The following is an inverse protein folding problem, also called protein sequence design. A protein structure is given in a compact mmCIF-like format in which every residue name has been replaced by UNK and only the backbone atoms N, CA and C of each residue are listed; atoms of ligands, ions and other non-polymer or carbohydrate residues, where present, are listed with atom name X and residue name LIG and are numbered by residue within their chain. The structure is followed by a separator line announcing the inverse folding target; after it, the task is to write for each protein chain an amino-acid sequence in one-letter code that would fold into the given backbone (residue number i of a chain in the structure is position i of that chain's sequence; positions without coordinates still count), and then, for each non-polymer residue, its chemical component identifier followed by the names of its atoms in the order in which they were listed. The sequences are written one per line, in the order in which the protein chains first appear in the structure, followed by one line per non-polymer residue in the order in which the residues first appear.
data_IF_802219179152
#
_entry.id   IF_802219179152
#
_cell.length_a   1.000
_cell.length_b   1.000
_cell.length_c   1.000
_cell.angle_alpha   90.00
_cell.angle_beta   90.00
_cell.angle_gamma   90.00
#
_symmetry.space_group_name_H-M   'P 1'
#
loop_
_entity.id
_entity.type
_entity.pdbx_description
1 polymer ?
#
# COMPACT_ATOMS: atom_id res chain seq x y z
N UNK A 1 35.36 -13.47 25.26
CA UNK A 1 33.86 -14.40 25.67
C UNK A 1 32.83 -13.38 25.15
N UNK A 2 32.55 -14.05 23.73
CA UNK A 2 31.26 -13.24 23.01
C UNK A 2 30.25 -14.17 23.35
N UNK A 3 28.75 -13.24 23.66
CA UNK A 3 27.83 -13.83 24.42
C UNK A 3 27.01 -13.41 22.79
N UNK A 4 26.52 -14.66 22.38
CA UNK A 4 25.62 -14.67 20.94
C UNK A 4 24.27 -14.25 21.90
N UNK A 5 23.34 -13.17 22.38
CA UNK A 5 22.21 -13.08 21.96
C UNK A 5 21.37 -14.00 20.91
N UNK A 6 20.65 -14.49 21.23
CA UNK A 6 19.64 -15.26 20.76
C UNK A 6 18.71 -14.38 20.54
N UNK A 7 18.40 -13.81 19.51
CA UNK A 7 16.97 -13.21 18.83
C UNK A 7 16.21 -14.37 18.55
N UNK A 8 15.57 -14.22 19.12
CA UNK A 8 14.22 -15.02 19.61
C UNK A 8 13.30 -14.49 18.11
N UNK A 9 13.32 -15.09 17.31
CA UNK A 9 12.49 -14.82 15.88
C UNK A 9 11.13 -15.57 16.09
N UNK A 10 10.54 -14.95 16.50
CA UNK A 10 8.91 -15.32 16.73
C UNK A 10 7.92 -15.03 15.26
N UNK A 11 8.26 -16.41 14.72
CA UNK A 11 7.11 -16.45 13.22
C UNK A 11 6.14 -15.93 13.82
N UNK A 12 5.58 -14.87 13.38
CA UNK A 12 4.09 -14.02 13.84
C UNK A 12 2.92 -15.48 13.05
N UNK A 13 2.37 -15.65 13.60
CA UNK A 13 1.28 -16.64 13.00
C UNK A 13 0.31 -15.61 12.00
N UNK A 14 0.79 -15.98 10.62
CA UNK A 14 0.36 -14.87 9.22
C UNK A 14 -1.65 -15.02 9.73
N UNK A 15 -2.32 -15.83 10.35
CA UNK A 15 -3.67 -15.65 10.72
C UNK A 15 -4.01 -14.06 11.52
N UNK A 16 -3.14 -13.51 11.97
CA UNK A 16 -3.17 -12.65 13.29
C UNK A 16 -2.72 -11.04 12.36
N UNK A 17 -2.61 -10.73 11.41
CA UNK A 17 -1.70 -9.58 10.82
C UNK A 17 -2.84 -9.32 10.38
N UNK A 18 -3.69 -7.80 10.51
CA UNK A 18 -4.72 -6.85 10.93
C UNK A 18 -4.23 -6.10 9.15
N UNK A 19 -5.53 -5.67 8.88
CA UNK A 19 -5.03 -4.58 7.30
C UNK A 19 -4.37 -5.48 6.01
N UNK A 20 -4.64 -6.91 5.97
CA UNK A 20 -3.88 -7.17 4.78
C UNK A 20 -3.99 -6.95 3.49
N UNK A 21 -5.45 -6.16 3.28
CA UNK A 21 -5.37 -5.55 2.30
C UNK A 21 -4.15 -4.34 1.91
N UNK A 22 -3.47 -3.96 2.09
CA UNK A 22 -2.31 -2.74 2.07
C UNK A 22 -1.67 -3.46 1.01
N UNK A 23 -1.38 -5.21 1.65
CA UNK A 23 -0.57 -6.12 0.95
C UNK A 23 -1.00 -6.13 -0.77
N UNK A 24 -1.94 -6.46 -1.14
CA UNK A 24 -2.50 -6.35 -2.44
C UNK A 24 -2.13 -5.38 -3.50
N UNK A 25 -1.38 -5.77 -4.74
CA UNK A 25 -1.59 -4.67 -5.88
C UNK A 25 -2.40 -3.94 -5.69
N UNK A 26 -1.79 -2.69 -6.40
CA UNK A 26 -3.03 -1.70 -6.23
C UNK A 26 -2.94 -0.59 -7.46
N UNK A 27 -2.38 -1.35 -8.35
CA UNK A 27 -2.87 -1.16 -10.03
C UNK A 27 -2.50 -3.08 -10.99
N UNK A 28 -3.08 -2.97 -11.94
CA UNK A 28 -2.74 -3.91 -12.86
C UNK A 28 -1.45 -3.76 -12.97
N UNK A 29 -0.75 -2.59 -13.40
CA UNK A 29 0.68 -3.03 -13.30
C UNK A 29 1.47 -3.72 -12.29
N UNK A 30 1.09 -3.17 -11.39
CA UNK A 30 2.07 -3.78 -9.98
C UNK A 30 1.58 -5.62 -9.96
N UNK A 31 0.51 -5.40 -10.26
CA UNK A 31 -0.05 -7.14 -9.99
C UNK A 31 0.42 -7.77 -11.09
N UNK A 32 0.88 -7.51 -12.74
CA UNK A 32 1.38 -8.00 -13.78
C UNK A 32 2.77 -8.61 -13.25
N UNK A 33 3.70 -7.66 -12.46
CA UNK A 33 5.01 -7.39 -12.06
C UNK A 33 5.60 -8.42 -10.63
N UNK A 34 4.00 -8.62 -10.06
CA UNK A 34 4.15 -9.74 -8.76
C UNK A 34 3.71 -9.25 -7.58
N UNK A 35 3.23 -7.72 -7.35
CA UNK A 35 2.38 -7.19 -6.63
C UNK A 35 3.82 -6.28 -5.81
N UNK A 36 4.30 -6.80 -4.90
CA UNK A 36 5.48 -5.85 -4.19
C UNK A 36 7.10 -5.23 -5.00
N UNK A 37 6.78 -4.14 -5.09
CA UNK A 37 7.85 -3.33 -6.14
C UNK A 37 8.28 -2.69 -5.65
N UNK A 38 9.52 -2.98 -4.55
CA UNK A 38 10.23 -1.17 -3.92
C UNK A 38 11.27 -0.79 -4.39
N UNK A 39 11.73 -1.26 -5.73
CA UNK A 39 13.03 -0.88 -6.33
C UNK A 39 12.69 -0.77 -7.44
N UNK A 40 11.80 -0.48 -8.38
CA UNK A 40 11.60 -0.68 -10.32
C UNK A 40 11.54 0.83 -9.93
N UNK A 41 11.89 1.75 -10.71
CA UNK A 41 11.80 2.70 -11.10
C UNK A 41 11.08 3.05 -12.76
N UNK A 42 10.25 3.59 -12.66
CA UNK A 42 9.43 3.58 -13.92
C UNK A 42 8.99 5.29 -13.44
N UNK A 43 7.86 5.80 -14.42
CA UNK A 43 7.08 6.68 -14.60
C UNK A 43 5.88 6.18 -14.47
N UNK A 44 5.35 5.39 -12.97
CA UNK A 44 4.54 5.16 -12.49
C UNK A 44 3.71 5.17 -11.33
N UNK A 45 2.97 6.33 -10.46
CA UNK A 45 2.64 6.59 -9.34
C UNK A 45 2.34 5.97 -8.38
N UNK A 46 1.98 4.61 -8.95
CA UNK A 46 1.11 3.26 -8.26
C UNK A 46 2.57 2.28 -7.65
N UNK A 47 3.87 2.61 -7.59
CA UNK A 47 4.93 2.10 -6.75
C UNK A 47 4.90 3.16 -5.89
N UNK A 48 4.57 4.05 -5.56
CA UNK A 48 4.98 4.92 -4.32
C UNK A 48 4.14 4.24 -2.85
N UNK A 49 2.65 2.98 -3.42
CA UNK A 49 2.26 2.61 -2.51
C UNK A 49 3.30 1.62 -1.82
N UNK A 50 4.26 1.36 -2.24
CA UNK A 50 5.35 0.08 -1.99
C UNK A 50 6.20 0.86 -1.51
N UNK A 51 6.78 1.87 -2.04
CA UNK A 51 8.18 2.42 -1.43
C UNK A 51 7.93 4.36 -1.53
N UNK A 52 8.12 5.03 -0.84
CA UNK A 52 7.28 6.40 -1.11
C UNK A 52 8.46 7.20 -1.59
N UNK A 53 10.03 6.71 -1.49
CA UNK A 53 11.35 6.96 -2.20
C UNK A 53 10.85 7.10 -4.20
N UNK A 54 9.89 6.53 -4.37
CA UNK A 54 9.82 5.99 -5.99
C UNK A 54 9.22 7.50 -6.33
N UNK A 55 8.69 8.13 -5.71
CA UNK A 55 7.85 9.36 -6.09
C UNK A 55 8.52 10.14 -6.96
N UNK A 56 10.31 10.17 -6.23
CA UNK A 56 10.61 11.23 -6.92
C UNK A 56 10.84 10.94 -8.55
N UNK A 57 10.65 9.38 -9.06
CA UNK A 57 11.09 9.34 -10.65
C UNK A 57 9.61 9.55 -11.33
N UNK A 58 8.58 9.87 -10.59
CA UNK A 58 7.16 10.23 -11.13
C UNK A 58 6.96 11.52 -12.00
N UNK A 59 6.38 12.10 -13.10
CA UNK A 59 6.48 13.37 -13.45
C UNK A 59 5.34 13.80 -12.94
N UNK A 60 5.33 15.35 -13.29
CA UNK A 60 4.65 16.28 -12.51
C UNK A 60 2.91 16.25 -12.58
N UNK A 61 2.19 16.25 -11.95
CA UNK A 61 0.89 16.24 -11.73
C UNK A 61 0.13 14.83 -12.73
N UNK A 62 0.90 14.38 -12.13
CA UNK A 62 0.43 12.92 -12.55
C UNK A 62 -0.96 12.29 -11.92
N UNK A 63 -1.79 12.01 -12.40
CA UNK A 63 -3.39 11.18 -11.71
C UNK A 63 -3.30 10.00 -12.38
N UNK A 64 -3.75 8.83 -11.32
CA UNK A 64 -3.55 7.67 -11.45
C UNK A 64 -5.00 7.32 -10.95
N UNK A 65 -5.78 6.42 -11.52
CA UNK A 65 -7.09 6.34 -11.25
C UNK A 65 -6.97 4.37 -11.39
N UNK A 66 -7.50 3.67 -10.76
CA UNK A 66 -7.22 1.82 -10.46
C UNK A 66 -8.70 1.50 -9.96
N UNK A 67 -8.78 0.69 -10.63
CA UNK A 67 -10.23 -0.16 -10.33
C UNK A 67 -9.76 -1.35 -11.26
N UNK A 68 -10.00 -2.67 -9.87
CA UNK A 68 -9.86 -4.09 -10.09
C UNK A 68 -10.68 -4.86 -9.02
N UNK A 69 -11.26 -5.87 -10.02
CA UNK A 69 -12.06 -6.77 -9.57
C UNK A 69 -11.55 -7.85 -9.32
N UNK A 70 -11.47 -8.35 -7.93
CA UNK A 70 -10.75 -9.89 -7.85
C UNK A 70 -12.13 -11.36 -7.64
N UNK A 71 -11.52 -12.32 -7.78
CA UNK A 71 -12.59 -13.12 -7.52
C UNK A 71 -13.73 -13.29 -6.09
N UNK A 72 -14.86 -13.89 -6.02
CA UNK A 72 -15.24 -13.63 -5.00
C UNK A 72 -16.79 -12.62 -4.55
N UNK A 73 -16.15 -11.26 -6.03
CA UNK A 73 -17.06 -10.24 -5.31
C UNK A 73 -16.16 -9.02 -4.78
N UNK A 74 -14.85 -9.27 -4.60
CA UNK A 74 -14.10 -8.03 -4.27
C UNK A 74 -13.55 -7.37 -4.77
N UNK A 75 -14.00 -5.92 -4.73
CA UNK A 75 -13.06 -4.76 -5.69
C UNK A 75 -12.84 -3.84 -4.85
N UNK A 76 -11.53 -3.30 -5.93
CA UNK A 76 -10.58 -2.47 -5.33
C UNK A 76 -10.74 -1.04 -6.02
N UNK A 77 -10.91 -0.41 -5.32
CA UNK A 77 -10.56 1.23 -6.26
C UNK A 77 -9.38 2.08 -5.89
N UNK A 78 -8.10 2.69 -6.33
CA UNK A 78 -7.50 3.32 -6.07
C UNK A 78 -7.40 4.90 -6.59
N UNK A 79 -6.70 5.49 -6.21
CA UNK A 79 -6.89 6.95 -6.98
C UNK A 79 -5.49 7.45 -6.40
N UNK A 80 -4.69 8.34 -7.12
CA UNK A 80 -3.35 9.13 -6.81
C UNK A 80 -3.00 10.72 -7.17
N UNK A 81 -2.61 11.57 -6.80
CA UNK A 81 -2.01 12.73 -7.34
C UNK A 81 -0.99 12.95 -6.77
N UNK A 82 0.12 13.44 -7.86
CA UNK A 82 1.29 13.81 -7.71
C UNK A 82 1.39 15.31 -8.13
N UNK A 83 2.77 15.72 -7.40
CA UNK A 83 3.08 16.88 -7.44
C UNK A 83 4.89 16.95 -7.74
N UNK A 84 5.22 17.64 -8.02
CA UNK A 84 6.66 18.04 -7.88
C UNK A 84 6.93 19.54 -7.79
N UNK A 85 7.88 19.55 -6.35
CA UNK A 85 7.98 20.99 -5.99
C UNK A 85 9.40 20.84 -5.90
N UNK A 86 10.23 21.98 -6.80
CA UNK A 86 11.21 21.81 -7.41
C UNK A 86 12.11 21.02 -7.63
N UNK A 87 13.00 20.53 -8.04
CA UNK A 87 14.11 20.19 -8.87
C UNK A 87 13.92 18.56 -8.29
N UNK A 88 13.85 18.47 -6.72
CA UNK A 88 14.15 17.79 -5.48
C UNK A 88 13.25 16.84 -4.73
N UNK A 89 12.19 17.87 -4.98
CA UNK A 89 10.82 17.55 -3.84
C UNK A 89 10.00 17.22 -4.56
N UNK A 90 9.49 15.97 -4.00
CA UNK A 90 7.66 15.46 -4.52
C UNK A 90 6.79 15.30 -3.49
N UNK A 91 5.16 15.29 -3.55
CA UNK A 91 4.96 14.84 -2.80
C UNK A 91 3.45 14.32 -3.31
N UNK A 92 2.81 13.66 -2.94
CA UNK A 92 1.40 12.70 -3.84
C UNK A 92 0.81 13.09 -2.70
N UNK A 93 -0.58 12.28 -2.68
CA UNK A 93 -1.40 12.11 -1.83
C UNK A 93 -2.27 10.51 -2.34
N UNK A 94 -2.71 9.84 -2.07
CA UNK A 94 -3.90 8.56 -2.33
C UNK A 94 -4.81 8.19 -1.53
N UNK A 95 -5.55 7.89 -2.20
CA UNK A 95 -7.07 7.59 -1.48
C UNK A 95 -6.86 5.45 -2.31
N UNK A 96 -7.28 4.56 -1.58
CA UNK A 96 -8.02 3.33 -1.70
C UNK A 96 -8.58 2.89 -0.85
N UNK A 97 -9.79 2.15 -1.79
CA UNK A 97 -10.67 1.23 -1.22
C UNK A 97 -10.72 0.26 -1.84
N UNK A 98 -11.25 -0.77 -0.96
CA UNK A 98 -11.56 -2.03 -0.79
C UNK A 98 -13.08 -2.74 -0.35
N UNK A 99 -13.57 -3.10 -1.60
CA UNK A 99 -15.13 -3.79 -0.85
C UNK A 99 -15.27 -5.14 -0.90
N UNK A 100 -15.13 -6.04 -0.38
CA UNK A 100 -15.01 -7.62 0.29
C UNK A 100 -16.83 -8.17 -0.02
N UNK A 101 -17.61 -7.55 -0.64
CA UNK A 101 -18.43 -7.49 -1.31
C UNK A 101 -19.54 -8.43 0.15
N UNK A 102 -20.91 -8.92 0.13
CA UNK A 102 -21.30 -9.61 0.70
C UNK A 102 -20.78 -11.17 1.53
N UNK A 103 -20.63 -10.82 2.41
CA UNK A 103 -20.37 -12.27 3.25
C UNK A 103 -21.69 -12.83 3.68
N UNK A 104 -21.55 -14.09 3.78
CA UNK A 104 -22.81 -15.31 4.65
C UNK A 104 -22.55 -15.47 6.33
N UNK A 105 -23.09 -14.82 7.19
CA UNK A 105 -22.96 -14.88 8.84
C UNK A 105 -24.19 -16.56 8.84
N UNK A 106 -22.79 -16.80 9.56
CA UNK A 106 -23.43 -18.78 9.63
C UNK A 106 -23.45 -18.94 10.96
N UNK A 107 -24.09 -19.58 11.86
CA UNK A 107 -24.22 -20.15 13.16
C UNK A 107 -23.30 -21.02 12.98
N UNK A 108 -22.94 -21.94 14.43
CA UNK A 108 -22.14 -23.17 14.60
C UNK A 108 -22.60 -24.46 14.29
N UNK A 109 -24.43 -24.30 13.55
CA UNK A 109 -25.35 -25.41 13.18
C UNK A 109 -24.67 -25.57 11.59
N UNK A 110 -23.77 -24.08 10.55
CA UNK A 110 -24.06 -24.00 9.56
C UNK A 110 -24.92 -23.96 8.98
N UNK A 111 -26.07 -22.98 9.80
CA UNK A 111 -27.07 -22.18 9.02
C UNK A 111 -26.87 -20.95 8.94
N UNK A 112 -27.15 -20.32 7.80
CA UNK A 112 -26.99 -18.98 7.49
C UNK A 112 -27.95 -18.15 8.66
N UNK A 113 -27.61 -17.50 8.92
CA UNK A 113 -28.42 -16.17 9.98
C UNK A 113 -28.81 -14.54 9.65
N UNK A 114 -27.41 -14.57 8.45
CA UNK A 114 -27.07 -13.07 7.62
C UNK A 114 -26.88 -12.77 7.03
N UNK A 115 -26.71 -11.28 6.46
CA UNK A 115 -25.22 -11.22 5.24
C UNK A 115 -24.39 -10.00 6.18
N UNK A 116 -23.47 -9.84 6.31
CA UNK A 116 -22.85 -8.91 6.77
C UNK A 116 -21.97 -8.17 5.57
N UNK A 117 -21.52 -7.10 5.09
CA UNK A 117 -20.59 -5.76 4.72
C UNK A 117 -19.15 -6.17 4.81
N UNK A 118 -18.06 -6.05 4.67
CA UNK A 118 -16.07 -5.58 4.63
C UNK A 118 -16.56 -4.81 4.29
N UNK A 119 -15.45 -3.30 4.45
CA UNK A 119 -14.89 -2.51 3.62
C UNK A 119 -14.05 -2.02 4.07
N UNK A 120 -12.82 -1.87 3.36
CA UNK A 120 -11.52 -0.79 4.09
C UNK A 120 -11.26 0.18 3.42
N UNK A 121 -10.81 1.60 4.04
CA UNK A 121 -10.47 2.41 3.37
C UNK A 121 -8.61 2.72 3.53
N UNK A 122 -8.37 3.64 3.12
CA UNK A 122 -7.27 3.75 3.11
C UNK A 122 -7.05 5.33 2.37
N UNK A 123 -6.66 6.09 3.22
CA UNK A 123 -5.55 7.39 2.91
C UNK A 123 -4.41 7.75 2.98
N UNK A 124 -3.14 8.40 2.29
CA UNK A 124 -1.84 8.43 2.55
C UNK A 124 -1.48 9.41 1.65
N UNK A 125 -0.73 9.97 2.46
CA UNK A 125 0.08 11.22 2.18
C UNK A 125 1.59 11.00 2.47
N UNK A 126 2.65 11.35 1.15
CA UNK A 126 3.87 10.66 0.59
C UNK A 126 4.71 12.29 0.61
N UNK A 127 5.69 11.63 0.75
CA UNK A 127 6.89 13.13 0.42
C UNK A 127 8.15 12.27 0.02
N UNK A 128 8.91 12.28 -1.27
CA UNK A 128 10.11 12.25 -1.25
C UNK A 128 11.15 13.10 -1.12
N UNK A 129 12.10 12.83 -1.02
CA UNK A 129 13.27 13.85 -1.93
C UNK A 129 14.31 13.37 -2.42
N UNK A 130 15.21 14.08 -3.32
CA UNK A 130 16.63 13.69 -3.90
C UNK A 130 17.46 14.11 -3.08
N UNK A 131 18.21 13.44 -1.91
CA UNK A 131 19.41 13.32 -1.09
C UNK A 131 20.87 13.88 -1.83
N UNK A 132 20.96 12.87 -3.09
CA UNK A 132 21.61 13.00 -3.84
C UNK A 132 21.51 13.02 -5.42
N UNK A 133 22.08 13.33 -6.27
CA UNK A 133 21.77 12.63 -7.75
C UNK A 133 21.41 10.77 -8.25
N UNK A 134 21.61 10.18 -7.03
CA UNK A 134 21.35 9.14 -7.27
C UNK A 134 20.82 8.29 -5.92
N UNK A 135 20.73 8.74 -5.17
CA UNK A 135 19.78 8.83 -3.93
C UNK A 135 18.43 9.34 -3.62
N UNK A 136 17.21 8.41 -3.35
CA UNK A 136 16.26 9.56 -2.83
C UNK A 136 15.61 8.80 -1.66
N UNK A 137 15.39 9.89 -0.96
CA UNK A 137 14.64 9.13 0.35
C UNK A 137 12.94 9.88 0.35
N UNK A 138 12.36 8.62 0.70
CA UNK A 138 10.60 8.86 1.22
C UNK A 138 10.29 8.55 2.31
N UNK A 139 9.35 9.67 2.67
CA UNK A 139 7.92 8.87 3.88
C UNK A 139 6.73 9.20 3.64
N UNK A 140 6.29 8.08 3.75
CA UNK A 140 4.23 8.17 3.61
C UNK A 140 3.90 8.33 5.42
N UNK A 141 2.45 8.54 5.45
CA UNK A 141 1.34 8.78 6.50
C UNK A 141 0.43 7.90 6.04
N UNK A 142 -0.08 6.99 6.58
CA UNK A 142 -1.67 6.19 6.10
C UNK A 142 -2.18 6.34 7.03
N UNK A 143 -3.80 6.58 6.91
CA UNK A 143 -4.68 6.33 8.07
C UNK A 143 -5.38 5.30 7.33
N UNK A 144 -5.78 4.35 8.36
CA UNK A 144 -6.32 3.48 7.50
C UNK A 144 -7.82 3.46 8.68
N UNK A 145 -8.99 3.04 7.97
CA UNK A 145 -10.24 2.81 8.40
C UNK A 145 -10.98 1.55 8.35
N UNK A 146 -11.25 0.77 8.88
CA UNK A 146 -11.49 -0.39 8.76
C UNK A 146 -13.19 -1.20 8.79
N UNK A 147 -14.30 -1.35 8.44
CA UNK A 147 -15.47 -1.65 8.69
C UNK A 147 -15.84 -3.13 8.25
N UNK A 148 -16.13 -3.56 9.35
CA UNK A 148 -16.85 -4.96 9.24
C UNK A 148 -18.26 -5.03 10.24
N UNK A 149 -19.12 -5.33 9.40
CA UNK A 149 -20.72 -5.50 10.06
C UNK A 149 -20.82 -4.15 10.46
N UNK A 150 -21.21 -4.62 11.78
CA UNK A 150 -21.36 -3.11 12.90
C UNK A 150 -19.91 -2.67 13.12
N UNK A 151 -19.12 -3.28 13.54
CA UNK A 151 -17.74 -3.16 14.04
C UNK A 151 -16.63 -2.01 12.66
N UNK A 152 -15.84 -1.20 13.45
CA UNK A 152 -15.02 0.09 12.78
C UNK A 152 -13.82 0.04 13.68
N UNK A 153 -12.58 -0.17 13.40
CA UNK A 153 -11.33 -0.03 13.83
C UNK A 153 -10.53 1.24 12.62
N UNK A 154 -10.08 1.30 13.11
CA UNK A 154 -9.15 3.05 12.34
C UNK A 154 -7.27 2.72 13.21
N UNK A 155 -6.34 2.66 12.53
CA UNK A 155 -5.49 2.61 12.94
C UNK A 155 -4.44 3.58 11.67
N UNK A 156 -3.11 3.64 12.16
CA UNK A 156 -2.54 4.58 11.45
C UNK A 156 -0.61 4.11 11.57
N UNK A 157 -0.60 4.52 10.05
CA UNK A 157 0.88 3.92 9.50
C UNK A 157 2.12 4.93 9.14
N UNK A 158 3.09 4.40 9.51
CA UNK A 158 4.03 5.47 8.59
C UNK A 158 4.90 4.63 7.99
N UNK A 159 5.73 4.93 6.72
CA UNK A 159 6.46 4.04 5.87
C UNK A 159 7.80 5.28 5.98
N UNK A 160 8.85 4.18 5.88
CA UNK A 160 10.54 4.84 5.49
C UNK A 160 10.65 4.21 4.40
N UNK A 161 11.12 4.92 2.91
CA UNK A 161 11.81 4.46 1.76
C UNK A 161 13.34 5.37 1.42
N UNK A 162 13.86 4.50 1.02
CA UNK A 162 15.45 4.57 0.34
C UNK A 162 14.95 3.97 -1.00
N UNK A 163 15.86 4.71 -1.93
CA UNK A 163 15.80 4.06 -3.39
C UNK A 163 16.99 4.43 -4.17
N UNK A 164 17.97 3.76 -4.74
CA UNK A 164 19.34 3.94 -5.72
C UNK A 164 19.18 4.11 -7.01
N UNK A 165 19.19 5.75 -8.07
CA UNK A 165 18.98 5.29 -8.90
C UNK A 165 20.20 5.00 -9.86
N UNK A 166 20.66 4.22 -10.53
CA UNK A 166 21.73 3.65 -11.50
C UNK A 166 21.23 4.77 -12.94
N UNK A 167 22.32 5.40 -13.35
CA UNK A 167 22.15 5.84 -14.22
C UNK A 167 22.88 4.87 -15.63
N UNK A 168 23.54 3.45 -15.88
CA UNK A 168 24.10 3.23 -16.62
C UNK A 168 22.80 1.88 -16.69
N UNK A 169 21.91 1.48 -16.68
CA UNK A 169 20.83 0.52 -16.94
C UNK A 169 19.99 0.90 -16.93
N UNK A 170 19.35 2.13 -17.86
CA UNK A 170 18.31 2.83 -18.13
C UNK A 170 18.47 2.31 -20.23
#
# INVERSE_FOLDING_TARGET
LLTLSSLMAHAQDESQTGYNFLRLPVSAHAAALGGDNVSLIEDDETMIFHNPALLSSVTDKTINLNYMSYMSGVNTASASFNRVVKERASWAVSGQYLDYGKMKEMNENNVQTGEFSARDISMAGYFSYMLTNHIAGGISAKLISSFIGDYSSVAFGVDLGLNYFDDKHQ
#
